data_IF_473915104907
#
_entry.id   IF_473915104907
#
_cell.length_a   1.000
_cell.length_b   1.000
_cell.length_c   1.000
_cell.angle_alpha   90.00
_cell.angle_beta   90.00
_cell.angle_gamma   90.00
#
_symmetry.space_group_name_H-M   'P 1'
#
loop_
_entity.id
_entity.type
_entity.pdbx_description
1 polymer ?
#
# COMPACT_ATOMS: atom_id res chain seq x y z
N UNK A 1 0.73 7.03 -3.60
CA UNK A 1 0.10 6.29 -4.84
C UNK A 1 -0.01 4.96 -5.20
N UNK A 2 -0.49 4.00 -4.64
CA UNK A 2 -0.30 2.80 -5.09
C UNK A 2 -1.66 1.93 -5.95
N UNK A 3 -1.77 1.28 -6.87
CA UNK A 3 -2.87 0.84 -7.35
C UNK A 3 -3.03 -0.71 -6.73
N UNK A 4 -4.48 -1.40 -6.35
CA UNK A 4 -4.88 -2.58 -6.25
C UNK A 4 -3.70 -3.71 -7.54
N UNK A 5 -4.19 -3.59 -8.35
CA UNK A 5 -3.23 -4.10 -9.77
C UNK A 5 -1.56 -4.33 -9.18
N UNK A 6 -1.40 -3.23 -8.86
CA UNK A 6 -0.24 -2.87 -9.27
C UNK A 6 0.35 -3.67 -7.71
N UNK A 7 -0.03 -3.93 -6.86
CA UNK A 7 0.10 -4.55 -5.32
C UNK A 7 0.11 -5.84 -5.87
N UNK A 8 -0.78 -6.35 -6.60
CA UNK A 8 -1.20 -7.88 -6.71
C UNK A 8 0.50 -8.53 -7.57
N UNK A 9 1.00 -7.80 -8.19
CA UNK A 9 1.48 -8.00 -9.42
C UNK A 9 3.05 -7.89 -8.67
N UNK A 10 3.53 -6.88 -8.05
CA UNK A 10 4.52 -6.90 -6.96
C UNK A 10 4.84 -8.20 -6.37
N UNK A 11 4.02 -8.67 -5.57
CA UNK A 11 3.42 -9.75 -4.73
C UNK A 11 4.02 -11.55 -5.57
N UNK A 12 3.42 -11.02 -6.59
CA UNK A 12 4.03 -11.90 -7.80
C UNK A 12 5.37 -12.44 -8.37
N UNK A 13 5.45 -10.91 -8.47
CA UNK A 13 7.13 -10.79 -8.91
C UNK A 13 8.33 -11.34 -7.71
N UNK A 14 7.61 -10.82 -6.39
CA UNK A 14 8.72 -11.28 -5.27
C UNK A 14 8.31 -12.88 -4.73
N UNK A 15 6.84 -13.18 -4.94
CA UNK A 15 7.51 -15.30 -4.77
C UNK A 15 7.68 -15.05 -5.68
N UNK A 16 7.70 -15.17 -7.05
CA UNK A 16 8.95 -15.17 -8.45
C UNK A 16 10.33 -15.51 -7.78
N UNK A 17 10.90 -14.13 -7.16
CA UNK A 17 12.16 -14.36 -6.54
C UNK A 17 12.04 -14.90 -5.90
N UNK A 18 11.59 -15.48 -4.50
CA UNK A 18 11.67 -16.17 -3.51
C UNK A 18 11.68 -17.76 -4.12
N UNK A 19 11.13 -18.26 -5.17
CA UNK A 19 11.19 -18.97 -5.31
C UNK A 19 13.08 -19.55 -5.98
N UNK A 20 13.39 -18.69 -6.70
CA UNK A 20 14.99 -18.63 -7.24
C UNK A 20 15.94 -18.46 -5.78
N UNK A 21 15.90 -18.17 -5.01
CA UNK A 21 16.77 -18.13 -4.01
C UNK A 21 16.58 -19.27 -3.05
N UNK A 22 15.53 -20.00 -3.19
CA UNK A 22 15.35 -21.03 -2.39
C UNK A 22 14.91 -21.01 -0.41
N UNK A 23 14.24 -19.44 -0.52
CA UNK A 23 13.66 -19.19 0.51
C UNK A 23 12.77 -20.23 1.23
N UNK A 24 12.88 -20.98 2.68
CA UNK A 24 11.54 -21.50 2.78
C UNK A 24 10.20 -21.30 3.13
N UNK A 25 10.18 -19.95 3.54
CA UNK A 25 9.10 -19.61 4.21
C UNK A 25 8.53 -18.60 3.23
N UNK A 26 7.57 -19.32 1.76
CA UNK A 26 6.81 -19.36 0.93
C UNK A 26 5.49 -18.89 1.19
N UNK A 27 4.74 -18.80 2.26
CA UNK A 27 3.52 -18.42 3.03
C UNK A 27 3.33 -16.81 3.32
N UNK A 28 4.46 -16.20 3.34
CA UNK A 28 4.87 -15.01 3.37
C UNK A 28 4.81 -13.97 2.66
N UNK A 29 3.66 -13.42 2.10
CA UNK A 29 3.57 -12.47 1.46
C UNK A 29 4.96 -11.22 1.33
N UNK A 30 5.12 -11.28 0.42
CA UNK A 30 6.10 -10.31 0.28
C UNK A 30 7.29 -10.29 1.22
N UNK A 31 7.68 -11.22 2.24
CA UNK A 31 9.01 -11.53 3.02
C UNK A 31 8.91 -10.63 3.80
N UNK A 32 7.85 -9.79 4.22
CA UNK A 32 7.79 -9.03 5.04
C UNK A 32 8.37 -7.48 4.88
N UNK A 33 7.30 -6.91 4.29
CA UNK A 33 7.00 -5.59 4.14
C UNK A 33 6.44 -4.33 5.15
N UNK A 34 6.79 -3.19 5.36
CA UNK A 34 6.13 -2.14 5.45
C UNK A 34 5.86 -0.42 4.66
N UNK A 35 4.80 -0.43 4.36
CA UNK A 35 3.58 0.39 3.73
C UNK A 35 4.27 1.67 4.36
N UNK A 36 4.47 2.70 3.49
CA UNK A 36 4.11 3.93 4.15
C UNK A 36 3.99 5.30 3.27
N UNK A 37 2.26 5.65 3.73
CA UNK A 37 2.36 7.16 2.66
C UNK A 37 1.06 7.80 3.72
N UNK A 38 0.21 8.98 2.39
CA UNK A 38 -0.81 9.39 3.33
C UNK A 38 -2.00 9.05 2.17
N UNK A 39 -2.94 9.26 2.93
CA UNK A 39 -4.66 8.66 2.01
C UNK A 39 -4.71 10.00 1.24
N UNK A 40 -4.80 11.50 1.71
CA UNK A 40 -4.58 12.64 1.23
C UNK A 40 -3.95 12.81 0.00
N UNK A 41 -2.85 11.69 -0.26
CA UNK A 41 -2.12 11.60 -1.55
C UNK A 41 -3.33 11.98 -2.92
N UNK A 42 -2.93 12.46 -4.02
CA UNK A 42 -3.50 12.15 -5.44
C UNK A 42 -3.91 10.78 -5.50
N UNK A 43 -4.99 10.20 -6.18
CA UNK A 43 -5.06 8.98 -6.52
C UNK A 43 -4.68 8.56 -7.57
N UNK A 44 -3.90 7.32 -7.59
CA UNK A 44 -2.85 6.63 -8.90
C UNK A 44 -3.10 7.64 -10.53
N UNK A 45 -2.29 7.67 -10.88
CA UNK A 45 -2.80 8.48 -12.02
C UNK A 45 -3.22 7.79 -13.33
N UNK A 46 -2.75 6.82 -12.86
CA UNK A 46 -3.18 5.41 -14.09
C UNK A 46 -4.39 4.33 -13.56
N UNK A 47 -5.52 4.53 -13.27
CA UNK A 47 -6.93 3.82 -13.04
C UNK A 47 -8.08 4.07 -12.92
N UNK A 48 -8.80 3.39 -13.06
CA UNK A 48 -10.05 3.66 -12.68
C UNK A 48 -10.79 4.45 -11.37
N UNK A 49 -11.84 4.93 -10.98
CA UNK A 49 -11.96 5.66 -9.80
C UNK A 49 -11.43 4.76 -8.63
N UNK A 50 -11.38 3.14 -8.37
CA UNK A 50 -11.45 2.36 -7.95
C UNK A 50 -10.42 1.84 -7.70
N UNK A 51 -9.46 1.87 -8.48
CA UNK A 51 -7.99 1.91 -8.64
C UNK A 51 -7.37 2.09 -7.07
N UNK A 52 -7.26 3.19 -6.31
CA UNK A 52 -6.50 3.11 -4.94
C UNK A 52 -6.71 1.64 -4.26
N UNK A 53 -5.16 1.75 -3.72
CA UNK A 53 -4.99 -0.07 -2.68
C UNK A 53 -5.76 0.19 -1.56
N UNK A 54 -6.44 1.23 -1.09
CA UNK A 54 -7.16 1.59 0.15
C UNK A 54 -9.16 1.56 -0.41
N UNK A 55 -9.59 1.57 -1.45
CA UNK A 55 -10.52 1.50 -2.20
C UNK A 55 -11.27 0.25 -1.56
N UNK A 56 -12.80 0.01 -1.45
CA UNK A 56 -13.22 -1.12 -1.38
C UNK A 56 -13.86 -1.94 -2.55
N UNK A 57 -13.50 -3.03 -2.28
CA UNK A 57 -13.68 -3.97 -3.57
C UNK A 57 -14.95 -4.58 -3.87
N UNK A 58 -15.69 -4.30 -5.11
CA UNK A 58 -16.97 -5.10 -5.73
C UNK A 58 -16.82 -6.09 -6.43
N UNK A 59 -17.03 -7.56 -5.60
CA UNK A 59 -16.68 -8.40 -6.85
C UNK A 59 -17.53 -8.68 -7.76
N UNK A 60 -18.33 -8.10 -8.19
CA UNK A 60 -19.59 -8.25 -9.12
C UNK A 60 -18.55 -7.69 -10.52
N UNK A 61 -17.74 -6.76 -10.51
CA UNK A 61 -17.06 -5.21 -11.42
C UNK A 61 -15.32 -5.59 -11.79
N UNK A 62 -15.04 -6.01 -10.07
CA UNK A 62 -13.44 -5.45 -10.29
C UNK A 62 -12.79 -7.27 -10.38
N UNK A 63 -11.28 -6.98 -10.90
CA UNK A 63 -10.39 -8.01 -11.64
C UNK A 63 -10.16 -9.46 -10.57
N UNK A 64 -9.76 -10.31 -10.85
CA UNK A 64 -9.33 -11.28 -10.08
C UNK A 64 -8.02 -10.67 -9.40
N UNK A 65 -7.09 -9.58 -10.08
CA UNK A 65 -6.07 -9.17 -9.90
C UNK A 65 -6.58 -8.04 -8.62
N UNK A 66 -6.87 -7.13 -8.95
CA UNK A 66 -7.67 -6.22 -7.92
C UNK A 66 -8.31 -6.94 -6.46
N UNK A 67 -9.04 -8.02 -6.51
CA UNK A 67 -9.67 -8.49 -5.44
C UNK A 67 -8.14 -9.33 -4.67
N UNK A 68 -7.42 -9.61 -5.25
CA UNK A 68 -5.63 -10.48 -4.97
C UNK A 68 -5.26 -9.00 -4.18
N UNK A 69 -4.94 -7.97 -4.84
CA UNK A 69 -4.19 -6.52 -4.26
C UNK A 69 -4.79 -6.15 -3.21
N UNK A 70 -5.85 -6.07 -2.98
CA UNK A 70 -6.79 -5.85 -1.64
C UNK A 70 -6.81 -7.19 -0.73
N UNK A 71 -7.24 -7.97 -1.10
CA UNK A 71 -7.10 -9.59 0.23
C UNK A 71 -5.55 -8.81 0.92
N UNK A 72 -4.39 -8.87 -0.46
CA UNK A 72 -2.36 -8.70 0.20
C UNK A 72 -2.91 -7.38 1.04
N UNK A 73 -3.37 -6.41 0.88
CA UNK A 73 -3.94 -4.88 1.78
C UNK A 73 -4.62 -5.67 2.89
N UNK A 74 -5.00 -6.35 3.16
CA UNK A 74 -5.79 -5.84 4.55
C UNK A 74 -5.46 -7.53 5.28
N UNK A 75 -4.26 -7.98 4.65
CA UNK A 75 -2.88 -8.88 5.67
C UNK A 75 -2.45 -8.00 6.51
N UNK A 76 -2.59 -6.62 6.30
CA UNK A 76 -1.64 -5.31 7.16
C UNK A 76 -2.13 -5.08 8.40
N UNK A 77 -2.26 -5.77 9.76
CA UNK A 77 -2.85 -5.82 10.76
C UNK A 77 -2.59 -4.24 11.31
N UNK A 78 -1.26 -4.20 11.25
CA UNK A 78 -0.59 -3.26 12.10
C UNK A 78 -0.66 -1.74 11.37
N UNK A 79 -1.37 -0.52 11.97
CA UNK A 79 -1.42 0.45 11.36
C UNK A 79 -0.37 1.67 12.66
N UNK A 80 0.36 2.32 12.32
CA UNK A 80 0.91 3.48 12.68
C UNK A 80 0.68 4.61 12.53
N UNK A 81 0.31 5.42 13.49
CA UNK A 81 -0.02 7.20 12.78
C UNK A 81 0.64 8.22 13.13
N UNK A 82 1.65 8.78 12.30
CA UNK A 82 1.90 9.85 12.80
C UNK A 82 1.39 11.19 12.99
N UNK A 83 1.74 11.48 14.27
CA UNK A 83 1.08 12.97 14.69
C UNK A 83 1.94 13.94 14.21
N UNK A 84 3.10 13.72 14.63
CA UNK A 84 4.06 14.93 14.12
C UNK A 84 4.58 15.29 13.08
N UNK A 85 4.99 15.85 12.20
CA UNK A 85 5.47 16.41 10.77
C UNK A 85 6.74 17.75 11.03
N UNK A 86 7.75 16.92 11.17
CA UNK A 86 9.30 17.46 10.69
C UNK A 86 9.25 18.52 9.71
N UNK A 87 8.14 19.49 9.44
CA UNK A 87 8.40 20.33 8.25
C UNK A 87 9.12 21.55 8.54
N UNK A 88 10.23 21.78 7.18
CA UNK A 88 11.60 22.82 7.23
C UNK A 88 10.75 23.90 7.84
N UNK A 89 11.71 25.06 8.48
CA UNK A 89 12.12 26.19 9.07
C UNK A 89 10.77 27.77 8.33
N UNK A 90 9.88 28.34 9.07
CA UNK A 90 9.06 28.67 8.96
C UNK A 90 8.94 30.00 7.63
N UNK A 91 9.81 30.42 7.29
CA UNK A 91 9.94 31.58 6.63
C UNK A 91 9.19 31.50 5.20
N UNK A 92 8.56 29.96 4.32
CA UNK A 92 7.78 30.12 3.43
C UNK A 92 6.35 29.25 3.28
N UNK A 93 6.00 28.73 4.00
CA UNK A 93 4.32 27.83 3.92
C UNK A 93 3.40 28.45 4.74
N UNK A 94 2.05 28.75 4.94
CA UNK A 94 1.40 29.14 5.62
C UNK A 94 0.41 28.12 6.49
N UNK A 95 -0.10 27.73 7.12
CA UNK A 95 -0.16 27.33 8.04
C UNK A 95 -1.36 25.73 7.93
N UNK A 96 -0.94 24.43 8.50
CA UNK A 96 -1.61 23.14 8.74
C UNK A 96 -2.68 22.40 7.83
N UNK A 97 -1.58 21.75 6.97
CA UNK A 97 -2.35 20.62 6.39
C UNK A 97 -1.41 19.63 7.90
N UNK A 98 -2.79 18.80 8.39
CA UNK A 98 -2.54 17.36 9.19
C UNK A 98 -2.29 16.64 8.08
N UNK A 99 -1.54 16.42 7.44
CA UNK A 99 -1.10 15.28 6.85
C UNK A 99 -0.87 13.72 7.79
N UNK A 100 -2.34 13.09 7.92
CA UNK A 100 -1.72 11.75 8.56
C UNK A 100 -1.06 10.72 7.53
N UNK A 101 0.15 10.69 8.09
CA UNK A 101 1.17 9.51 7.52
C UNK A 101 0.98 8.49 8.17
N UNK A 102 0.86 7.40 7.38
CA UNK A 102 0.60 5.84 7.87
C UNK A 102 1.36 4.83 7.51
N UNK A 103 1.80 3.96 8.55
CA UNK A 103 3.09 2.99 8.37
C UNK A 103 1.67 1.75 8.32
N UNK A 104 2.39 0.80 7.65
CA UNK A 104 1.90 -0.59 7.69
C UNK A 104 2.45 -2.06 7.89
N UNK A 105 2.33 -2.71 8.61
CA UNK A 105 3.00 -3.81 8.79
C UNK A 105 1.82 -5.27 8.24
N UNK A 106 3.19 -6.07 7.62
CA UNK A 106 2.64 -7.50 7.98
C UNK A 106 3.76 -8.16 8.57
N UNK A 107 3.33 -9.10 9.48
CA UNK A 107 4.61 -10.09 10.62
C UNK A 107 3.77 -11.26 10.44
#
# INVERSE_FOLDING_TARGET
MVSRTFFAHLSAHIAKGKVLSRERDTNKPFGGVILSGDFHQCPPVAGGRNAPLFWPCDSSKDSAEELLGRKLYEEFSIVVRLKEQLSCPPHQIAPITHHYQFIMSSY
#
